data_IF_851444259245
#
_entry.id   IF_851444259245
#
_cell.length_a   1.000
_cell.length_b   1.000
_cell.length_c   1.000
_cell.angle_alpha   90.00
_cell.angle_beta   90.00
_cell.angle_gamma   90.00
#
_symmetry.space_group_name_H-M   'P 1'
#
loop_
_entity.id
_entity.type
_entity.pdbx_description
1 polymer ?
#
# COMPACT_ATOMS: atom_id res chain seq x y z
N UNK A 1 3.84 18.73 26.27
CA UNK A 1 2.74 17.43 26.79
C UNK A 1 2.68 16.66 25.97
N UNK A 2 2.71 15.51 25.41
CA UNK A 2 2.37 14.98 24.02
C UNK A 2 1.16 15.33 23.45
N UNK A 3 1.20 15.34 22.57
CA UNK A 3 -0.66 16.03 21.44
C UNK A 3 -1.08 14.54 21.29
N UNK A 4 -2.17 14.19 21.44
CA UNK A 4 -3.20 13.13 20.93
C UNK A 4 -2.52 12.57 19.65
N UNK A 5 -1.83 11.12 19.52
CA UNK A 5 -1.75 10.94 18.46
C UNK A 5 -2.98 10.20 17.50
N UNK A 6 -4.39 10.94 17.53
CA UNK A 6 -5.40 10.32 16.90
C UNK A 6 -6.29 11.05 15.79
N UNK A 7 -7.00 10.72 15.36
CA UNK A 7 -7.77 10.79 14.18
C UNK A 7 -9.01 12.23 14.31
N UNK A 8 -9.26 11.52 15.67
CA UNK A 8 -10.32 12.67 16.32
C UNK A 8 -9.95 13.60 17.44
N UNK A 9 -8.82 14.09 17.90
CA UNK A 9 -8.26 14.93 18.29
C UNK A 9 -7.22 15.89 17.66
N UNK A 10 -7.33 16.70 17.36
CA UNK A 10 -5.92 17.58 16.57
C UNK A 10 -5.99 18.77 17.53
N UNK A 11 -5.75 18.81 18.64
CA UNK A 11 -5.41 19.75 19.32
C UNK A 11 -3.75 19.92 19.60
N UNK A 12 -3.34 20.88 19.86
CA UNK A 12 -1.97 21.70 19.93
C UNK A 12 -1.35 21.68 21.32
N UNK A 13 -0.10 22.17 21.48
CA UNK A 13 -0.11 22.64 22.45
C UNK A 13 1.27 23.91 21.93
N UNK A 14 2.00 24.62 23.50
CA UNK A 14 2.40 25.79 22.97
C UNK A 14 3.73 25.29 23.43
N UNK A 15 5.13 25.34 22.50
CA UNK A 15 6.40 24.83 22.65
C UNK A 15 7.37 26.03 22.57
N UNK A 16 8.45 26.26 22.97
CA UNK A 16 9.50 26.96 22.58
C UNK A 16 10.28 27.13 21.29
N UNK A 17 10.29 27.82 20.22
CA UNK A 17 10.86 27.28 19.03
C UNK A 17 12.45 28.51 18.57
N UNK A 18 13.40 28.06 18.48
CA UNK A 18 13.99 29.68 18.61
C UNK A 18 13.72 30.70 18.85
N UNK A 19 13.43 30.41 20.09
CA UNK A 19 13.23 31.94 21.35
C UNK A 19 11.55 32.13 20.93
N UNK A 20 10.79 31.73 20.12
CA UNK A 20 9.09 31.90 20.44
C UNK A 20 8.32 30.99 20.31
N UNK A 21 7.37 31.20 21.35
CA UNK A 21 6.36 30.46 21.54
C UNK A 21 5.78 29.93 20.44
N UNK A 22 5.58 28.96 19.59
CA UNK A 22 4.28 28.36 18.83
C UNK A 22 3.94 27.40 19.31
N UNK A 23 2.38 27.31 18.63
CA UNK A 23 1.80 26.14 18.54
C UNK A 23 2.48 25.05 17.65
N UNK A 24 2.44 23.92 18.20
CA UNK A 24 2.87 22.76 17.68
C UNK A 24 2.13 21.39 18.27
N UNK A 25 2.35 20.61 17.33
CA UNK A 25 1.78 19.19 17.60
C UNK A 25 2.78 18.11 17.86
N UNK A 26 2.62 17.42 18.98
CA UNK A 26 4.13 16.35 19.39
C UNK A 26 3.59 15.18 19.70
N UNK A 27 4.48 14.57 18.70
CA UNK A 27 3.96 13.40 18.80
C UNK A 27 5.25 12.27 19.39
N UNK A 28 4.97 11.54 20.02
CA UNK A 28 5.78 10.61 20.82
C UNK A 28 5.83 9.48 19.80
N UNK A 29 7.19 9.28 18.76
CA UNK A 29 7.19 7.67 18.32
C UNK A 29 7.45 6.68 19.56
N UNK A 30 7.23 5.82 19.21
CA UNK A 30 7.88 4.39 19.80
C UNK A 30 9.36 3.92 19.36
N UNK A 31 9.75 4.08 18.14
CA UNK A 31 10.70 3.80 17.29
C UNK A 31 11.66 5.44 16.73
N UNK A 32 13.14 4.58 16.88
CA UNK A 32 13.96 5.76 16.60
C UNK A 32 13.48 6.20 15.12
N UNK A 33 13.36 5.09 14.54
CA UNK A 33 13.12 5.37 12.73
C UNK A 33 11.83 6.01 12.73
N UNK A 34 11.69 7.07 12.02
CA UNK A 34 10.57 7.74 11.62
C UNK A 34 10.64 8.09 10.38
N UNK A 35 8.90 7.58 9.58
CA UNK A 35 9.02 8.05 8.15
C UNK A 35 7.83 9.00 7.84
N UNK A 36 8.24 10.33 7.41
CA UNK A 36 7.11 10.87 6.46
C UNK A 36 6.85 11.04 5.17
N UNK A 37 5.62 10.97 5.11
CA UNK A 37 5.53 10.77 3.70
C UNK A 37 4.33 11.87 3.02
N UNK A 38 4.77 12.27 2.26
CA UNK A 38 3.72 13.47 1.52
C UNK A 38 3.31 12.78 0.33
N UNK A 39 2.12 12.92 0.22
CA UNK A 39 1.66 12.73 -1.31
C UNK A 39 1.15 13.91 -1.84
N UNK A 40 1.87 14.45 -3.26
CA UNK A 40 1.56 15.65 -3.82
C UNK A 40 0.28 15.29 -4.86
N UNK A 41 -1.03 15.99 -5.13
CA UNK A 41 -1.59 15.94 -6.24
C UNK A 41 -0.71 16.73 -7.45
N UNK A 42 -1.23 15.97 -8.55
CA UNK A 42 -1.02 16.44 -10.26
C UNK A 42 -1.56 18.12 -10.42
N UNK A 43 -1.42 18.76 -10.73
CA UNK A 43 -2.18 19.81 -11.18
C UNK A 43 -1.70 20.32 -12.81
N UNK A 44 -2.96 20.26 -13.46
CA UNK A 44 -2.54 19.62 -15.25
C UNK A 44 -2.02 18.58 -15.48
N UNK A 45 -1.60 17.65 -14.52
CA UNK A 45 -1.15 16.35 -15.21
C UNK A 45 0.29 16.68 -14.94
N UNK A 46 0.67 17.53 -14.28
CA UNK A 46 2.01 18.35 -14.01
C UNK A 46 2.58 17.63 -12.25
N UNK A 47 3.85 17.59 -12.29
CA UNK A 47 4.25 17.47 -10.62
C UNK A 47 4.75 18.78 -9.87
N UNK A 48 5.07 19.47 -10.68
CA UNK A 48 5.86 20.92 -10.62
C UNK A 48 5.40 21.58 -9.47
N UNK A 49 4.20 21.74 -9.42
CA UNK A 49 3.14 22.73 -8.70
C UNK A 49 3.51 22.20 -6.70
N UNK A 50 3.36 20.22 -7.03
CA UNK A 50 3.66 20.02 -5.79
C UNK A 50 5.16 19.94 -5.36
N UNK A 51 5.99 19.61 -6.09
CA UNK A 51 7.51 19.54 -5.24
C UNK A 51 8.10 20.81 -5.57
N UNK A 52 7.57 21.94 -5.95
CA UNK A 52 7.65 23.72 -5.45
C UNK A 52 6.91 23.67 -3.79
N UNK A 53 6.16 23.52 -3.70
CA UNK A 53 5.48 23.11 -2.52
C UNK A 53 6.76 22.75 -1.33
N UNK A 54 6.71 21.56 -1.69
CA UNK A 54 7.49 20.88 -0.55
C UNK A 54 9.07 21.85 -0.46
N UNK A 55 9.66 21.52 -1.43
CA UNK A 55 11.25 22.78 -1.67
C UNK A 55 10.82 24.03 -0.76
N UNK A 56 10.08 24.83 -1.06
CA UNK A 56 10.07 25.76 -0.45
C UNK A 56 9.11 25.91 1.11
N UNK A 57 7.84 25.06 1.12
CA UNK A 57 7.38 25.13 2.31
C UNK A 57 7.74 24.04 3.68
N UNK A 58 8.13 23.04 3.36
CA UNK A 58 8.67 22.00 4.02
C UNK A 58 9.59 22.38 4.68
N UNK A 59 9.81 22.08 5.89
CA UNK A 59 11.11 22.62 6.66
C UNK A 59 11.08 21.33 7.50
N UNK A 60 12.52 20.73 7.25
CA UNK A 60 12.80 19.52 8.59
C UNK A 60 13.99 19.41 9.19
N UNK A 61 14.15 20.03 9.93
CA UNK A 61 15.14 20.08 11.24
C UNK A 61 15.73 19.52 12.61
N UNK A 62 16.43 19.00 13.03
CA UNK A 62 16.54 18.52 15.05
C UNK A 62 16.13 20.20 15.71
N UNK A 63 15.43 19.77 16.10
CA UNK A 63 14.79 20.81 17.24
C UNK A 63 16.35 21.81 17.89
N UNK A 64 17.16 21.38 18.44
CA UNK A 64 18.25 21.96 18.51
C UNK A 64 18.87 23.20 17.55
N UNK A 65 18.63 22.63 15.72
CA UNK A 65 19.04 23.37 14.74
C UNK A 65 18.25 24.77 14.82
N UNK A 66 17.00 24.91 15.77
CA UNK A 66 16.02 25.51 14.93
C UNK A 66 16.14 26.90 14.94
N UNK A 67 17.19 27.60 15.22
CA UNK A 67 17.73 29.24 15.34
C UNK A 67 18.46 29.10 13.63
N UNK A 68 19.41 28.10 13.29
CA UNK A 68 20.21 28.04 12.25
C UNK A 68 20.15 26.64 11.39
N UNK A 69 18.75 25.94 10.98
CA UNK A 69 18.71 24.72 10.07
C UNK A 69 19.53 24.69 9.02
N UNK A 70 20.25 23.58 9.01
CA UNK A 70 20.91 23.36 8.28
C UNK A 70 20.18 23.21 6.60
N UNK A 71 20.87 23.02 5.25
CA UNK A 71 19.68 22.94 3.78
C UNK A 71 19.58 21.87 3.71
N UNK A 72 18.03 21.66 3.39
CA UNK A 72 17.69 20.32 3.03
C UNK A 72 18.52 19.73 1.65
N UNK A 73 18.30 18.33 2.07
CA UNK A 73 18.69 17.92 0.39
C UNK A 73 17.43 17.20 0.07
N UNK A 74 17.43 17.20 -1.26
CA UNK A 74 16.41 16.81 -2.08
C UNK A 74 16.98 15.60 -2.85
N UNK A 75 16.34 14.57 -2.81
CA UNK A 75 16.95 13.82 -4.10
C UNK A 75 15.87 12.90 -4.57
N UNK A 76 16.42 13.10 -6.08
CA UNK A 76 15.01 12.15 -6.88
C UNK A 76 15.44 11.07 -7.09
N UNK A 77 14.24 10.29 -6.63
CA UNK A 77 14.00 8.76 -6.98
C UNK A 77 13.69 8.59 -8.33
N UNK A 78 12.63 9.23 -9.16
CA UNK A 78 12.61 9.46 -10.57
C UNK A 78 13.48 8.79 -11.41
N UNK A 79 13.04 7.52 -11.98
CA UNK A 79 13.61 7.11 -13.14
C UNK A 79 14.71 6.02 -12.74
N UNK A 80 14.77 6.02 -11.03
CA UNK A 80 15.83 5.01 -10.82
C UNK A 80 15.13 3.05 -10.31
N UNK A 81 15.44 2.71 -10.68
CA UNK A 81 15.57 1.44 -9.64
C UNK A 81 15.69 1.10 -8.56
N UNK A 82 14.65 0.70 -7.87
CA UNK A 82 14.92 0.46 -6.52
C UNK A 82 13.79 -0.68 -6.07
N UNK A 83 13.88 -1.28 -5.14
CA UNK A 83 13.47 -2.68 -4.58
C UNK A 83 13.12 -2.44 -3.01
N UNK A 84 11.90 -2.50 -3.24
CA UNK A 84 11.32 -1.89 -1.29
C UNK A 84 10.76 -3.48 -0.89
N UNK A 85 11.12 -4.71 -1.28
CA UNK A 85 10.60 -5.88 -0.62
C UNK A 85 11.83 -6.74 0.02
N UNK A 86 11.50 -6.88 1.24
CA UNK A 86 12.20 -7.50 1.77
C UNK A 86 13.02 -8.79 1.37
N UNK A 87 14.01 -9.54 2.18
CA UNK A 87 14.92 -10.87 1.39
C UNK A 87 13.49 -11.81 1.62
N UNK A 88 13.58 -12.88 0.38
CA UNK A 88 12.90 -13.93 0.42
C UNK A 88 14.21 -15.07 0.73
N UNK A 89 15.16 -14.98 1.55
CA UNK A 89 16.22 -16.07 1.65
C UNK A 89 16.86 -15.48 3.41
N UNK A 90 17.61 -16.18 3.67
CA UNK A 90 17.90 -15.98 5.17
C UNK A 90 18.53 -14.77 5.43
N UNK A 91 18.85 -13.91 4.86
CA UNK A 91 19.07 -12.27 4.92
C UNK A 91 18.19 -11.93 5.12
N UNK A 92 16.98 -12.11 5.38
CA UNK A 92 15.58 -11.63 5.86
C UNK A 92 15.66 -11.49 7.37
N UNK A 93 15.84 -12.78 8.32
CA UNK A 93 16.40 -12.94 9.62
C UNK A 93 18.01 -12.11 9.65
N UNK A 94 18.62 -11.37 9.26
CA UNK A 94 19.77 -10.37 9.22
C UNK A 94 19.10 -9.28 9.58
N UNK A 95 18.09 -8.83 8.29
CA UNK A 95 17.20 -7.81 8.17
C UNK A 95 16.15 -7.72 9.94
N UNK A 96 15.73 -8.47 10.48
CA UNK A 96 15.24 -8.63 11.56
C UNK A 96 15.86 -8.35 12.39
N UNK A 97 17.11 -8.84 12.47
CA UNK A 97 18.20 -8.60 13.68
C UNK A 97 18.20 -6.90 13.27
N UNK A 98 18.74 -6.62 12.78
CA UNK A 98 19.21 -5.05 12.10
C UNK A 98 18.16 -4.51 12.91
N UNK A 99 16.83 -4.11 12.84
CA UNK A 99 15.48 -4.02 13.32
C UNK A 99 15.73 -3.79 14.64
N UNK A 100 15.70 -5.07 15.41
CA UNK A 100 15.85 -5.30 16.69
C UNK A 100 17.10 -4.57 17.56
N UNK A 101 18.05 -4.67 16.97
CA UNK A 101 19.57 -3.92 17.70
C UNK A 101 19.46 -2.74 17.27
N UNK A 102 18.61 -1.98 16.15
CA UNK A 102 18.56 -0.96 16.31
C UNK A 102 17.51 0.17 17.73
N UNK A 103 15.78 -0.41 17.17
CA UNK A 103 15.30 -0.28 17.63
C UNK A 103 15.22 0.01 19.40
N UNK A 104 14.66 0.76 20.15
CA UNK A 104 14.26 0.47 21.18
C UNK A 104 13.64 -0.48 21.86
N UNK A 105 13.86 -1.06 23.03
CA UNK A 105 13.68 -2.15 23.42
C UNK A 105 12.11 -2.40 23.57
N UNK A 106 11.55 -1.25 23.83
CA UNK A 106 9.81 -1.05 23.86
C UNK A 106 8.93 -1.29 22.42
N UNK A 107 9.88 -1.07 21.17
CA UNK A 107 9.43 -1.13 20.12
C UNK A 107 8.66 -2.27 19.53
N UNK A 108 9.15 -3.38 19.95
CA UNK A 108 8.04 -4.49 19.92
C UNK A 108 7.88 -5.21 20.95
N UNK A 109 6.49 -5.22 21.65
CA UNK A 109 6.06 -5.83 22.85
C UNK A 109 6.66 -7.29 23.22
N UNK A 110 7.16 -7.77 24.47
CA UNK A 110 7.39 -8.55 25.21
C UNK A 110 6.90 -9.84 24.56
N UNK A 111 6.09 -10.52 24.07
CA UNK A 111 5.61 -11.70 23.53
C UNK A 111 6.12 -11.51 21.74
N UNK A 112 6.49 -10.83 21.32
CA UNK A 112 6.80 -10.85 19.85
C UNK A 112 8.21 -10.90 20.03
N UNK A 113 8.77 -10.29 21.26
CA UNK A 113 10.38 -10.32 21.04
C UNK A 113 10.79 -11.66 21.63
N UNK A 114 9.65 -12.30 22.50
CA UNK A 114 9.90 -14.08 23.16
C UNK A 114 10.28 -14.72 21.35
N UNK A 115 9.28 -14.62 20.61
CA UNK A 115 9.40 -15.25 19.05
C UNK A 115 10.67 -15.26 18.70
N UNK A 116 11.49 -13.75 18.64
CA UNK A 116 12.30 -13.24 17.62
C UNK A 116 13.91 -14.21 18.54
N UNK A 117 13.45 -13.89 19.95
CA UNK A 117 14.54 -14.30 21.02
C UNK A 117 14.57 -16.35 20.77
N UNK A 118 13.81 -16.78 20.51
CA UNK A 118 13.59 -18.13 20.07
C UNK A 118 14.39 -18.78 19.20
N UNK A 119 14.80 -17.77 18.12
CA UNK A 119 15.63 -18.14 17.15
C UNK A 119 16.77 -17.67 17.44
N UNK A 120 17.16 -16.73 18.38
CA UNK A 120 18.64 -16.21 19.07
C UNK A 120 18.71 -14.56 18.45
N UNK A 121 17.84 -14.04 17.92
CA UNK A 121 17.62 -12.84 17.34
C UNK A 121 17.16 -12.09 19.01
N UNK A 122 18.16 -11.32 19.39
CA UNK A 122 18.55 -10.91 21.04
C UNK A 122 18.66 -9.79 21.00
N UNK A 123 17.93 -8.59 21.28
CA UNK A 123 18.76 -6.64 21.48
C UNK A 123 19.58 -7.12 22.11
N UNK A 124 21.18 -6.26 21.37
CA UNK A 124 22.37 -6.14 22.37
C UNK A 124 23.20 -7.52 22.55
N UNK A 125 22.93 -8.90 21.21
CA UNK A 125 23.37 -9.99 21.31
C UNK A 125 23.85 -9.65 19.70
N UNK A 126 24.96 -10.27 19.47
CA UNK A 126 25.35 -10.75 18.39
C UNK A 126 24.12 -11.93 17.59
N UNK A 127 23.59 -11.73 16.69
CA UNK A 127 22.70 -13.01 15.89
C UNK A 127 24.20 -14.03 14.99
N UNK A 128 24.26 -14.93 16.18
CA UNK A 128 25.52 -15.89 15.48
C UNK A 128 24.54 -17.47 15.47
N UNK A 129 23.80 -17.88 14.49
CA UNK A 129 23.28 -19.15 14.98
C UNK A 129 24.18 -20.57 14.10
N UNK A 130 24.04 -21.53 14.89
CA UNK A 130 25.11 -22.23 14.15
C UNK A 130 24.01 -22.96 12.73
N UNK A 131 25.00 -23.87 12.12
CA UNK A 131 24.26 -24.84 11.13
C UNK A 131 23.49 -25.01 10.46
N UNK A 132 23.14 -25.50 11.80
CA UNK A 132 21.89 -26.19 12.07
C UNK A 132 20.72 -25.30 11.60
N UNK A 133 20.53 -24.13 12.89
CA UNK A 133 19.70 -22.92 13.13
C UNK A 133 19.66 -21.92 11.94
N UNK A 134 20.43 -22.18 10.95
CA UNK A 134 20.75 -21.29 9.73
C UNK A 134 20.28 -22.34 8.86
N UNK A 135 19.70 -23.58 8.35
CA UNK A 135 18.92 -24.29 8.03
C UNK A 135 17.58 -24.20 8.39
N UNK A 136 17.72 -24.13 9.14
CA UNK A 136 16.23 -24.13 9.73
C UNK A 136 15.61 -22.59 9.13
N UNK A 137 16.11 -21.66 9.31
CA UNK A 137 15.53 -20.53 9.19
C UNK A 137 15.21 -20.24 7.56
N UNK A 138 16.34 -20.76 7.22
CA UNK A 138 16.31 -21.09 5.28
C UNK A 138 15.34 -21.51 4.92
N UNK A 139 14.46 -22.61 5.19
CA UNK A 139 13.71 -23.56 5.53
C UNK A 139 12.40 -22.67 5.85
N UNK A 140 12.38 -22.14 6.63
CA UNK A 140 11.08 -21.31 7.65
C UNK A 140 11.39 -19.85 6.65
N UNK A 141 11.99 -19.06 5.93
CA UNK A 141 11.69 -17.93 5.05
C UNK A 141 10.64 -18.50 4.13
N UNK A 142 11.56 -19.58 3.33
CA UNK A 142 10.64 -20.25 2.36
C UNK A 142 9.27 -20.41 2.45
N UNK A 143 9.05 -21.19 3.50
CA UNK A 143 7.36 -21.83 4.04
C UNK A 143 6.89 -20.11 4.35
N UNK A 144 7.16 -19.23 5.21
CA UNK A 144 7.18 -17.93 5.53
C UNK A 144 6.15 -16.74 4.40
N UNK A 145 7.42 -16.90 3.53
CA UNK A 145 6.58 -16.03 2.12
C UNK A 145 5.87 -17.07 1.33
N UNK A 146 5.87 -18.26 1.08
CA UNK A 146 4.66 -18.79 0.76
C UNK A 146 3.30 -19.02 1.00
N UNK A 147 3.52 -19.06 2.82
CA UNK A 147 2.15 -18.74 3.53
C UNK A 147 2.14 -17.15 3.58
N UNK A 148 2.99 -16.07 3.00
CA UNK A 148 2.30 -14.84 2.86
C UNK A 148 1.66 -14.10 1.68
N UNK A 149 2.15 -15.16 0.86
CA UNK A 149 1.59 -14.96 -0.63
C UNK A 149 0.61 -15.62 -0.72
N UNK A 150 -0.46 -16.85 0.00
CA UNK A 150 -1.31 -17.48 -0.16
C UNK A 150 -2.05 -16.61 0.85
N UNK A 151 -1.84 -15.83 1.82
CA UNK A 151 -2.82 -15.19 2.62
C UNK A 151 -3.39 -13.77 2.02
N UNK A 152 -2.41 -13.35 0.81
CA UNK A 152 -2.61 -12.20 0.09
C UNK A 152 -3.59 -12.54 -1.29
N UNK A 153 -2.81 -13.85 -1.82
CA UNK A 153 -4.24 -14.12 -3.37
C UNK A 153 -4.79 -14.39 -2.93
N UNK A 154 -4.89 -15.72 -1.94
CA UNK A 154 -5.98 -16.52 -1.81
C UNK A 154 -6.39 -16.35 -0.28
N UNK A 155 -6.66 -15.52 0.12
CA UNK A 155 -7.02 -15.30 1.86
C UNK A 155 -8.33 -16.30 1.77
N UNK A 156 -8.30 -16.84 3.67
CA UNK A 156 -9.30 -17.87 3.77
C UNK A 156 -10.13 -16.97 4.59
N UNK A 157 -9.63 -15.91 5.32
CA UNK A 157 -11.36 -14.73 5.19
C UNK A 157 -12.07 -14.08 4.87
N UNK A 158 -13.19 -15.03 4.29
CA UNK A 158 -14.31 -14.28 3.89
C UNK A 158 -14.73 -12.91 3.81
N UNK A 159 -14.27 -12.30 5.13
CA UNK A 159 -14.24 -10.88 4.92
C UNK A 159 -13.17 -9.67 3.75
N UNK A 160 -12.18 -10.27 3.32
CA UNK A 160 -11.32 -10.13 2.33
C UNK A 160 -12.53 -10.06 1.02
N UNK A 161 -13.49 -10.32 1.07
CA UNK A 161 -14.28 -10.49 -0.53
C UNK A 161 -15.31 -8.90 -0.19
N UNK A 162 -14.83 -8.05 -1.30
CA UNK A 162 -16.07 -6.72 -1.47
C UNK A 162 -17.83 -7.56 -1.27
N UNK A 163 -17.65 -8.08 -2.18
CA UNK A 163 -19.16 -8.77 -2.63
C UNK A 163 -19.45 -10.53 -2.44
N UNK A 164 -20.49 -10.53 -2.64
CA UNK A 164 -20.89 -11.98 -2.99
C UNK A 164 -20.13 -12.69 -4.22
N UNK A 165 -19.75 -13.49 -4.67
CA UNK A 165 -19.48 -14.42 -5.81
C UNK A 165 -18.26 -13.91 -6.62
N UNK A 166 -17.76 -12.82 -6.11
CA UNK A 166 -16.62 -11.97 -6.61
C UNK A 166 -15.10 -12.11 -6.04
N UNK A 167 -14.78 -11.48 -7.32
CA UNK A 167 -12.76 -11.91 -7.01
C UNK A 167 -12.36 -10.58 -6.24
N UNK A 168 -13.35 -9.29 -5.83
CA UNK A 168 -12.52 -8.31 -5.77
C UNK A 168 -12.30 -8.34 -4.42
N UNK A 169 -11.69 -7.81 -3.85
CA UNK A 169 -11.32 -7.99 -2.35
C UNK A 169 -10.72 -6.47 -1.37
N UNK A 170 -10.78 -6.17 -0.28
CA UNK A 170 -10.41 -5.09 0.53
C UNK A 170 -9.00 -5.57 0.51
N UNK A 171 -8.11 -4.41 1.18
CA UNK A 171 -7.01 -3.89 1.72
C UNK A 171 -6.86 -4.47 3.10
N UNK A 172 -8.06 -3.51 3.66
CA UNK A 172 -8.30 -3.60 5.02
C UNK A 172 -9.59 -4.09 5.57
N UNK A 173 -8.76 -5.76 5.60
CA UNK A 173 -9.61 -6.80 6.44
C UNK A 173 -10.40 -6.34 8.10
N UNK A 174 -10.91 -6.72 8.13
CA UNK A 174 -11.26 -5.52 9.45
C UNK A 174 -12.00 -4.65 9.45
N UNK A 175 -11.40 -3.67 8.59
CA UNK A 175 -12.06 -2.17 8.49
C UNK A 175 -11.13 -1.21 9.43
N UNK A 176 -10.19 -1.19 10.40
CA UNK A 176 -9.04 -0.81 10.81
C UNK A 176 -7.75 -0.74 10.61
N UNK A 177 -6.41 0.50 10.35
CA UNK A 177 -5.70 0.62 10.30
C UNK A 177 -4.53 -0.24 11.33
N UNK A 178 -5.24 -0.03 12.69
CA UNK A 178 -4.10 -1.11 13.44
C UNK A 178 -4.32 -2.44 13.84
N UNK A 179 -5.37 -2.87 12.19
CA UNK A 179 -5.60 -4.66 12.23
C UNK A 179 -5.97 -4.88 13.64
N UNK A 180 -7.04 -4.14 14.39
CA UNK A 180 -7.80 -4.38 15.18
C UNK A 180 -9.04 -4.81 15.22
N UNK A 181 -9.46 -6.56 15.55
CA UNK A 181 -10.72 -6.88 15.50
C UNK A 181 -11.46 -7.39 16.27
N UNK A 182 -12.93 -7.20 15.94
CA UNK A 182 -14.05 -7.05 17.01
C UNK A 182 -13.76 -5.79 18.05
N UNK A 183 -13.93 -4.87 17.70
CA UNK A 183 -13.83 -3.74 18.47
C UNK A 183 -12.02 -3.66 19.67
N UNK A 184 -11.31 -4.44 19.38
CA UNK A 184 -10.19 -4.75 20.07
C UNK A 184 -9.91 -5.85 20.97
N UNK A 185 -11.26 -6.48 21.53
CA UNK A 185 -11.38 -7.17 22.12
C UNK A 185 -10.81 -8.48 21.73
N UNK A 186 -10.41 -9.24 20.19
CA UNK A 186 -9.89 -10.17 19.68
C UNK A 186 -8.03 -9.72 18.91
N UNK A 187 -7.68 -8.42 19.85
CA UNK A 187 -6.33 -8.16 19.41
C UNK A 187 -6.09 -7.73 17.95
N UNK A 188 -4.70 -8.17 17.57
CA UNK A 188 -4.65 -8.19 15.96
C UNK A 188 -4.59 -9.14 15.63
N UNK A 189 -5.24 -9.00 14.44
CA UNK A 189 -5.32 -9.57 13.32
C UNK A 189 -4.20 -9.88 12.08
N UNK A 190 -3.20 -10.80 12.81
CA UNK A 190 -2.01 -10.54 12.23
C UNK A 190 -2.16 -10.68 10.25
N UNK A 191 -3.16 -11.92 10.21
CA UNK A 191 -3.46 -12.60 8.86
C UNK A 191 -4.06 -11.19 7.90
N UNK A 192 -4.69 -10.31 8.42
CA UNK A 192 -5.07 -9.21 7.88
C UNK A 192 -3.60 -8.04 7.91
N UNK A 193 -3.33 -7.94 9.17
CA UNK A 193 -1.92 -7.13 8.36
C UNK A 193 -1.15 -8.14 7.44
N UNK A 194 -0.38 -9.00 7.58
CA UNK A 194 0.41 -9.71 6.60
C UNK A 194 -0.58 -9.55 5.47
N UNK A 195 -1.42 -9.48 4.77
CA UNK A 195 -2.82 -9.39 3.74
C UNK A 195 -2.52 -7.70 2.84
N UNK A 196 -2.51 -7.18 3.71
CA UNK A 196 -1.71 -5.39 3.52
C UNK A 196 -0.47 -5.36 3.20
N UNK A 197 0.46 -5.61 4.53
CA UNK A 197 1.82 -4.88 3.84
C UNK A 197 2.52 -6.36 3.04
N UNK A 198 1.98 -7.53 2.84
CA UNK A 198 2.83 -8.01 1.75
C UNK A 198 2.68 -7.38 0.04
N UNK A 199 1.38 -6.55 0.46
CA UNK A 199 0.96 -6.46 -0.85
C UNK A 199 1.35 -4.30 -0.83
N UNK A 200 0.93 -3.82 0.02
CA UNK A 200 1.52 -2.68 0.20
C UNK A 200 2.63 -2.33 1.11
N UNK A 201 2.33 -1.04 1.38
CA UNK A 201 3.09 -0.16 1.94
C UNK A 201 2.73 1.46 2.43
N UNK A 202 2.40 1.38 3.95
CA UNK A 202 1.60 3.07 4.30
C UNK A 202 0.39 2.53 4.50
N UNK A 203 0.31 2.82 5.24
CA UNK A 203 -1.62 3.10 6.08
C UNK A 203 -1.47 3.92 6.41
N UNK A 204 -2.93 4.68 6.78
CA UNK A 204 -3.53 5.63 7.52
C UNK A 204 -4.61 5.40 7.90
N UNK A 205 -5.69 6.45 8.86
CA UNK A 205 -6.88 6.12 9.38
C UNK A 205 -7.91 6.27 8.31
N UNK A 206 -7.28 7.48 7.01
CA UNK A 206 -8.10 7.72 5.92
C UNK A 206 -8.17 6.79 4.87
N UNK A 207 -7.06 5.81 4.89
CA UNK A 207 -7.31 4.67 3.57
C UNK A 207 -8.46 3.20 4.31
N UNK A 208 -8.49 3.40 5.32
CA UNK A 208 -9.31 2.05 6.33
C UNK A 208 -10.88 2.91 6.84
N UNK A 209 -10.66 3.42 7.40
CA UNK A 209 -12.06 3.87 8.00
C UNK A 209 -13.14 4.29 6.85
N UNK A 210 -14.35 4.75 7.15
CA UNK A 210 -15.48 4.82 6.50
C UNK A 210 -15.67 6.32 6.37
N UNK A 211 -14.78 7.14 5.27
CA UNK A 211 -14.96 8.40 5.78
C UNK A 211 -15.10 9.18 4.29
N UNK A 212 -16.83 9.07 4.05
CA UNK A 212 -17.11 9.37 2.59
C UNK A 212 -16.59 10.87 2.55
N UNK A 213 -16.16 10.84 0.52
CA UNK A 213 -15.44 11.92 0.22
C UNK A 213 -14.20 12.34 0.69
N UNK A 214 -13.50 11.24 1.48
CA UNK A 214 -12.47 12.02 2.21
C UNK A 214 -10.64 10.97 2.09
N UNK A 215 -10.02 10.66 1.68
CA UNK A 215 -9.33 9.78 1.44
C UNK A 215 -8.98 9.00 0.10
N UNK A 216 -8.67 8.09 0.35
CA UNK A 216 -8.82 6.86 -0.64
C UNK A 216 -9.05 5.34 -0.36
N UNK A 217 -9.58 4.65 -1.24
CA UNK A 217 -9.99 3.27 -1.04
C UNK A 217 -9.96 2.35 -2.15
N UNK A 218 -9.69 1.16 -1.48
CA UNK A 218 -9.07 0.38 -2.30
C UNK A 218 -9.90 -0.90 -2.82
N UNK A 219 -9.83 -1.91 -3.99
CA UNK A 219 -10.35 -2.56 -4.49
C UNK A 219 -9.41 -3.62 -4.97
N UNK A 220 -8.67 -4.79 -4.77
CA UNK A 220 -8.13 -5.47 -5.23
C UNK A 220 -8.62 -6.97 -6.03
N UNK A 221 -8.37 -7.26 -7.40
CA UNK A 221 -8.45 -8.20 -8.09
C UNK A 221 -7.41 -8.89 -8.67
N UNK A 222 -6.96 -10.63 -8.45
CA UNK A 222 -6.32 -11.39 -9.28
C UNK A 222 -6.15 -12.53 -9.92
N UNK A 223 -7.87 -12.52 -9.96
CA UNK A 223 -8.75 -13.91 -11.16
C UNK A 223 -9.76 -13.16 -11.92
N UNK A 224 -9.49 -13.96 -13.13
CA UNK A 224 -11.20 -13.69 -13.76
C UNK A 224 -11.87 -14.41 -13.36
N UNK A 225 -13.55 -14.01 -14.30
CA UNK A 225 -14.44 -14.54 -13.80
C UNK A 225 -14.74 -15.91 -13.71
N UNK A 226 -13.63 -16.48 -14.21
CA UNK A 226 -13.82 -18.32 -14.58
C UNK A 226 -12.77 -18.36 -12.98
N UNK A 227 -12.40 -17.21 -11.98
CA UNK A 227 -11.28 -17.46 -10.63
C UNK A 227 -10.21 -18.05 -11.18
N UNK A 228 -9.81 -18.18 -12.51
CA UNK A 228 -8.33 -18.39 -13.10
C UNK A 228 -7.72 -17.15 -12.89
N UNK A 229 -6.36 -17.67 -12.56
CA UNK A 229 -4.91 -16.31 -12.85
C UNK A 229 -5.10 -15.54 -13.76
N UNK A 230 -5.12 -14.21 -13.27
CA UNK A 230 -4.66 -13.40 -14.67
C UNK A 230 -3.03 -13.34 -14.77
N UNK A 231 -2.80 -14.19 -16.25
CA UNK A 231 -1.64 -13.90 -16.96
C UNK A 231 -1.49 -12.72 -18.50
N UNK A 232 -0.25 -12.54 -18.01
CA UNK A 232 -0.02 -10.92 -18.80
C UNK A 232 0.42 -11.21 -20.15
N UNK A 233 0.13 -12.62 -20.82
CA UNK A 233 0.22 -13.13 -22.31
C UNK A 233 -0.89 -13.32 -23.25
N UNK A 234 -2.43 -13.34 -21.98
CA UNK A 234 -3.64 -13.11 -22.36
C UNK A 234 -4.47 -11.74 -22.35
N UNK A 235 -5.59 -12.02 -23.32
CA UNK A 235 -5.93 -10.48 -23.15
C UNK A 235 -7.65 -10.39 -21.87
N UNK A 236 -7.88 -9.36 -20.98
CA UNK A 236 -9.22 -9.01 -20.20
C UNK A 236 -9.59 -8.30 -20.77
N UNK A 237 -10.77 -7.96 -20.26
CA UNK A 237 -11.60 -6.94 -20.13
C UNK A 237 -12.42 -6.79 -18.52
N UNK A 238 -12.14 -5.42 -18.21
CA UNK A 238 -13.21 -5.09 -17.31
C UNK A 238 -14.47 -3.85 -17.40
N UNK A 239 -15.67 -4.15 -16.97
CA UNK A 239 -16.74 -3.35 -17.23
C UNK A 239 -16.49 -2.25 -15.98
N UNK A 240 -16.07 -1.31 -15.85
CA UNK A 240 -16.81 -0.13 -14.66
C UNK A 240 -18.33 -0.15 -15.06
N UNK A 241 -19.20 -0.07 -14.03
CA UNK A 241 -20.86 0.50 -14.07
C UNK A 241 -20.57 1.96 -14.37
N UNK A 242 -21.31 2.90 -14.45
CA UNK A 242 -21.51 4.44 -14.62
C UNK A 242 -21.25 4.70 -13.09
N UNK A 243 -21.14 5.73 -13.11
CA UNK A 243 -21.41 6.51 -11.45
C UNK A 243 -20.36 6.09 -10.71
N UNK A 244 -18.94 5.74 -11.03
CA UNK A 244 -18.11 5.05 -10.07
C UNK A 244 -17.90 6.09 -8.82
N UNK A 245 -17.96 5.24 -7.35
CA UNK A 245 -18.29 6.27 -6.42
C UNK A 245 -17.00 6.78 -5.84
N UNK A 246 -16.38 7.91 -6.37
CA UNK A 246 -15.15 8.24 -6.55
C UNK A 246 -15.35 9.98 -6.81
N UNK A 247 -15.26 10.78 -5.65
CA UNK A 247 -15.45 12.09 -6.00
C UNK A 247 -14.84 13.10 -6.70
N UNK A 248 -13.44 12.45 -6.20
CA UNK A 248 -12.26 13.06 -7.02
C UNK A 248 -11.59 12.37 -8.27
N UNK A 249 -11.56 11.54 -8.49
CA UNK A 249 -11.27 10.69 -9.62
C UNK A 249 -11.00 8.96 -8.56
N UNK A 250 -11.00 8.19 -9.94
CA UNK A 250 -10.52 6.87 -9.90
C UNK A 250 -9.31 6.43 -10.55
N UNK A 251 -8.88 5.52 -9.98
CA UNK A 251 -7.65 4.86 -10.79
C UNK A 251 -7.32 3.12 -11.12
N UNK A 252 -7.04 2.78 -12.24
CA UNK A 252 -6.58 1.15 -12.31
C UNK A 252 -5.03 1.15 -12.77
N UNK A 253 -4.53 0.25 -12.17
CA UNK A 253 -3.06 -0.14 -12.04
C UNK A 253 -2.85 -1.32 -12.15
N UNK A 254 -2.37 -1.77 -13.05
CA UNK A 254 -1.77 -3.51 -13.22
C UNK A 254 -0.38 -3.59 -12.38
N UNK A 255 -0.02 -4.59 -11.01
CA UNK A 255 0.66 -4.75 -10.16
C UNK A 255 1.35 -6.28 -10.84
N UNK A 256 2.93 -6.70 -10.73
CA UNK A 256 3.47 -7.70 -10.57
C UNK A 256 3.13 -8.17 -9.55
N UNK A 257 2.87 -10.14 -9.73
CA UNK A 257 2.75 -10.49 -8.56
C UNK A 257 3.75 -11.16 -7.28
N UNK A 258 5.26 -11.15 -8.46
CA UNK A 258 6.79 -11.19 -7.77
C UNK A 258 7.16 -9.96 -6.98
N UNK A 259 7.28 -8.76 -7.71
CA UNK A 259 7.72 -7.14 -7.36
C UNK A 259 6.68 -6.85 -6.39
N UNK A 260 5.09 -6.68 -6.67
CA UNK A 260 3.68 -6.66 -6.13
C UNK A 260 4.28 -4.58 -6.42
N UNK A 261 5.37 -4.54 -7.36
CA UNK A 261 5.34 -3.13 -7.89
C UNK A 261 4.68 -2.88 -9.18
N UNK A 262 4.32 -1.85 -9.72
CA UNK A 262 3.60 -1.51 -10.70
C UNK A 262 4.62 -2.32 -12.04
N UNK A 263 3.24 -3.07 -13.11
CA UNK A 263 3.89 -4.31 -13.89
C UNK A 263 4.75 -3.54 -15.19
N UNK A 264 5.90 -4.08 -14.79
CA UNK A 264 6.84 -3.54 -16.00
C UNK A 264 5.80 -3.71 -17.36
N UNK A 265 6.31 -2.86 -18.24
CA UNK A 265 5.76 -3.25 -19.66
C UNK A 265 6.75 -2.66 -20.53
N UNK A 266 6.80 -3.01 -21.80
CA UNK A 266 7.56 -2.57 -22.48
C UNK A 266 7.48 -0.88 -23.10
N UNK A 267 6.30 -0.90 -23.56
CA UNK A 267 5.73 0.20 -24.22
C UNK A 267 4.82 1.51 -23.28
N UNK A 268 4.28 0.71 -22.56
CA UNK A 268 3.53 1.83 -21.02
C UNK A 268 4.24 1.62 -20.06
N UNK A 269 5.23 3.26 -19.78
CA UNK A 269 5.98 2.81 -18.51
C UNK A 269 5.16 2.97 -16.96
N UNK A 270 3.90 3.51 -17.28
CA UNK A 270 3.17 3.03 -16.18
C UNK A 270 1.60 2.39 -16.63
N UNK A 271 1.39 1.13 -16.49
CA UNK A 271 0.56 0.59 -16.78
C UNK A 271 -0.92 0.59 -15.84
N UNK A 272 -1.51 1.80 -16.33
CA UNK A 272 -2.68 2.59 -15.37
C UNK A 272 -3.63 3.02 -16.27
N UNK A 273 -4.43 3.30 -15.58
CA UNK A 273 -5.68 4.38 -16.09
C UNK A 273 -5.58 5.46 -15.10
N UNK A 274 -5.80 6.80 -15.06
CA UNK A 274 -6.53 7.50 -14.48
C UNK A 274 -7.56 8.41 -15.05
N UNK A 275 -8.89 7.97 -14.08
CA UNK A 275 -9.96 8.92 -14.74
C UNK A 275 -9.96 10.60 -15.24
N UNK A 276 -8.99 11.19 -14.52
CA UNK A 276 -9.00 12.55 -14.64
C UNK A 276 -7.87 12.97 -15.79
N UNK A 277 -7.00 12.37 -16.50
CA UNK A 277 -6.41 12.87 -17.15
C UNK A 277 -6.30 11.61 -18.20
N UNK A 278 -6.38 11.09 -18.24
CA UNK A 278 -6.71 9.49 -19.56
C UNK A 278 -8.24 10.32 -20.61
N UNK A 279 -8.16 10.35 -21.63
CA UNK A 279 -9.16 10.41 -22.74
C UNK A 279 -9.88 8.74 -22.66
N UNK A 280 -10.72 8.79 -21.88
CA UNK A 280 -11.57 7.97 -21.96
C UNK A 280 -12.95 7.55 -23.21
N UNK A 281 -12.27 6.15 -23.60
CA UNK A 281 -14.10 5.88 -24.51
C UNK A 281 -15.38 5.50 -23.35
N UNK A 282 -15.99 6.25 -23.29
CA UNK A 282 -17.30 5.48 -22.72
C UNK A 282 -18.45 4.96 -23.37
N UNK A 283 -18.76 3.90 -23.14
CA UNK A 283 -19.97 2.88 -23.51
C UNK A 283 -21.67 3.93 -23.97
N UNK A 284 -22.34 3.54 -24.38
CA UNK A 284 -23.63 4.51 -24.51
C UNK A 284 -24.45 4.22 -23.33
N UNK A 285 -24.35 3.74 -22.63
CA UNK A 285 -24.82 3.50 -21.16
C UNK A 285 -24.10 4.82 -20.03
N UNK A 286 -22.89 4.91 -20.55
CA UNK A 286 -21.91 5.46 -19.79
C UNK A 286 -20.87 4.78 -18.32
N UNK A 287 -21.10 3.36 -19.17
CA UNK A 287 -19.78 2.79 -18.51
C UNK A 287 -18.82 2.87 -18.99
N UNK A 288 -17.54 2.09 -18.90
CA UNK A 288 -16.30 2.04 -19.55
C UNK A 288 -15.86 0.91 -19.50
N UNK A 289 -15.44 0.06 -20.65
CA UNK A 289 -14.49 -0.83 -20.43
C UNK A 289 -13.08 -0.82 -20.55
N UNK A 290 -12.59 -1.23 -19.82
CA UNK A 290 -11.17 -1.46 -19.52
C UNK A 290 -10.39 -2.57 -19.92
N UNK A 291 -9.18 -2.78 -20.91
CA UNK A 291 -8.74 -4.14 -21.65
C UNK A 291 -7.27 -3.98 -21.34
N UNK A 292 -7.19 -5.30 -20.72
CA UNK A 292 -5.72 -5.71 -20.65
C UNK A 292 -5.42 -7.07 -21.51
N UNK A 293 -4.03 -6.65 -21.99
CA UNK A 293 -3.29 -7.53 -22.78
C UNK A 293 -1.89 -7.01 -23.15
N UNK A 294 -0.60 -7.92 -23.92
CA UNK A 294 0.54 -7.57 -24.32
C UNK A 294 0.11 -6.44 -25.69
N UNK A 295 -0.89 -6.29 -26.42
CA UNK A 295 -1.44 -5.13 -27.05
C UNK A 295 -2.36 -5.24 -27.28
N UNK A 296 -3.00 -4.00 -27.30
CA UNK A 296 -4.25 -3.00 -27.49
C UNK A 296 -5.47 -4.13 -28.40
N UNK A 297 -6.31 -4.32 -28.24
CA UNK A 297 -7.56 -4.68 -28.43
C UNK A 297 -8.31 -3.14 -29.77
N UNK A 298 -8.11 -3.47 -31.37
CA UNK A 298 -8.25 -2.62 -32.71
C UNK A 298 -9.63 -1.57 -31.77
N UNK A 299 -9.15 -0.62 -31.96
CA UNK A 299 -10.07 0.61 -31.72
C UNK A 299 -10.74 0.83 -30.32
N UNK A 300 -9.49 0.21 -29.33
CA UNK A 300 -9.76 0.44 -27.97
C UNK A 300 -8.40 1.05 -27.09
N UNK A 301 -7.64 1.27 -27.64
CA UNK A 301 -5.98 1.79 -27.43
C UNK A 301 -6.42 2.90 -26.37
N UNK A 302 -7.37 3.55 -26.46
CA UNK A 302 -7.72 4.64 -25.29
C UNK A 302 -7.89 3.89 -23.96
N UNK A 303 -8.32 3.15 -23.95
CA UNK A 303 -8.67 2.15 -22.25
C UNK A 303 -7.85 1.07 -22.25
N UNK A 304 -6.43 0.89 -22.91
CA UNK A 304 -6.00 -0.88 -22.73
C UNK A 304 -4.72 -0.03 -21.62
N UNK A 305 -4.59 -1.42 -20.81
CA UNK A 305 -3.17 -1.36 -20.26
C UNK A 305 -2.67 -2.61 -20.68
N UNK A 306 -1.54 -2.18 -21.22
CA UNK A 306 -0.82 -3.06 -21.24
C UNK A 306 -0.16 -4.05 -20.01
N UNK A 307 -0.21 -5.54 -20.16
CA UNK A 307 0.64 -6.13 -19.80
C UNK A 307 2.14 -7.05 -20.35
N UNK A 308 2.32 -8.34 -19.19
CA UNK A 308 3.76 -8.80 -20.09
C UNK A 308 4.02 -10.24 -20.14
N UNK A 309 3.41 -11.17 -21.01
CA UNK A 309 4.01 -11.96 -21.58
C UNK A 309 4.73 -12.89 -20.54
N UNK A 310 4.51 -13.90 -20.17
CA UNK A 310 5.16 -14.91 -18.78
C UNK A 310 4.74 -14.30 -17.46
N UNK A 311 4.60 -13.49 -17.18
CA UNK A 311 3.95 -12.54 -16.02
C UNK A 311 2.30 -13.15 -15.98
N UNK A 312 2.59 -13.28 -14.31
CA UNK A 312 1.06 -13.29 -13.44
C UNK A 312 0.71 -11.77 -12.97
N UNK A 313 -0.67 -11.21 -12.98
CA UNK A 313 0.22 -9.97 -12.61
C UNK A 313 -2.02 -9.58 -11.69
N UNK A 314 -2.02 -8.55 -11.06
CA UNK A 314 -3.20 -8.60 -10.10
C UNK A 314 -3.84 -6.71 -10.29
N UNK A 315 -4.72 -6.54 -10.24
CA UNK A 315 -5.18 -5.26 -10.51
C UNK A 315 -5.41 -4.73 -9.27
N UNK A 316 -5.61 -3.09 -9.62
CA UNK A 316 -6.00 -2.53 -8.03
C UNK A 316 -6.73 -1.54 -8.49
N UNK A 317 -8.09 -1.36 -8.12
CA UNK A 317 -8.73 0.38 -8.24
C UNK A 317 -8.55 1.27 -6.99
N UNK A 318 -8.39 2.15 -7.12
CA UNK A 318 -8.32 3.31 -6.33
C UNK A 318 -9.15 4.33 -6.60
N UNK A 319 -10.06 4.46 -5.51
CA UNK A 319 -11.31 5.47 -5.42
C UNK A 319 -10.81 6.52 -4.84
N UNK A 320 -10.76 7.58 -5.34
CA UNK A 320 -10.25 8.83 -4.39
C UNK A 320 -11.56 9.95 -3.81
N UNK A 321 -11.50 10.10 -2.93
CA UNK A 321 -12.70 10.65 -1.98
C UNK A 321 -14.25 9.48 -2.34
N UNK A 322 -13.90 8.33 -2.04
CA UNK A 322 -14.86 6.91 -1.95
C UNK A 322 -16.24 7.39 -1.22
N UNK A 323 -17.18 7.84 -1.83
CA UNK A 323 -18.70 7.89 -1.69
C UNK A 323 -19.30 6.48 -1.14
N UNK A 324 -20.40 7.29 -0.73
CA UNK A 324 -21.16 6.31 0.18
C UNK A 324 -21.90 4.60 -0.42
N UNK A 325 -21.88 4.42 -1.97
CA UNK A 325 -21.92 3.68 -2.75
C UNK A 325 -20.91 2.69 -2.78
N UNK A 326 -19.95 2.96 -2.51
CA UNK A 326 -18.27 2.11 -1.96
C UNK A 326 -18.51 1.56 -1.13
N UNK A 327 -19.22 1.94 0.26
CA UNK A 327 -18.99 1.85 1.77
C UNK A 327 -20.18 0.89 2.09
N UNK A 328 -21.43 1.08 1.15
CA UNK A 328 -23.01 0.37 1.51
C UNK A 328 -23.38 -0.73 0.46
N UNK A 329 -22.17 -0.55 -0.71
CA UNK A 329 -21.47 -2.01 -1.52
C UNK A 329 -22.77 -2.26 -2.24
N UNK A 330 -23.25 -1.02 -2.88
CA UNK A 330 -24.16 -0.75 -3.88
C UNK A 330 -23.75 -0.60 -5.18
N UNK A 331 -22.47 -0.21 -5.13
CA UNK A 331 -21.64 -0.44 -6.71
C UNK A 331 -20.81 -0.99 -6.77
N UNK A 332 -20.66 -1.90 -7.58
CA UNK A 332 -19.24 -2.48 -8.11
C UNK A 332 -18.67 -3.02 -9.41
N UNK A 333 -17.26 -2.71 -9.26
CA UNK A 333 -17.05 -2.94 -10.99
C UNK A 333 -17.40 -4.73 -11.30
N UNK A 334 -17.72 -4.80 -12.65
CA UNK A 334 -17.52 -5.81 -13.27
C UNK A 334 -16.18 -6.88 -12.70
N UNK A 335 -16.78 -8.55 -13.00
CA UNK A 335 -15.58 -8.89 -12.90
C UNK A 335 -14.51 -9.25 -14.09
N UNK A 336 -13.19 -9.62 -13.52
CA UNK A 336 -12.83 -9.20 -15.13
C UNK A 336 -12.68 -10.33 -16.00
N UNK A 337 -13.18 -10.15 -17.05
CA UNK A 337 -13.70 -11.17 -18.39
C UNK A 337 -12.10 -12.13 -18.98
N UNK A 338 -11.91 -12.97 -19.13
CA UNK A 338 -11.34 -13.01 -20.09
C UNK A 338 -11.36 -13.04 -21.68
N UNK A 339 -10.76 -12.73 -22.54
CA UNK A 339 -11.39 -12.24 -24.14
C UNK A 339 -11.08 -13.50 -24.64
N UNK A 340 -11.43 -14.09 -25.32
CA UNK A 340 -11.23 -15.00 -26.36
C UNK A 340 -10.26 -14.73 -27.86
#
# INVERSE_FOLDING_TARGET
KVTPNTFKDNSSTKAMINGQKRDVWIAKSESYSNWMILRGFLVDGKPDTAAKMWRDGLKIYPLKDAANPKPMKFVSGSGKYFNTIHSNKYSYFEELNDVIQHEPISFIDPELRGQAAAIGIIKGKEFMPDARMKKILTDAVTVGNATARTIMFNPRDKRAYLYPNSSWKTFFIGGDYRWLDMTEEAGRNLDARIHFFYQATVNTPAMALELPGIGSNYAGNVRDSNGDILYGDKNYKVTLPKDVPAKDFWSLVAYDTQTRSELQTKDQPFPSINSKIAKLAYNKDGSVDIYFGPKAPKGHEENWIQTTPGKAWFLVIRYYGPLKPFYDKTWKPGEIELLK
#
